data_IF_212212235854
#
_entry.id   IF_212212235854
#
_cell.length_a   1.000
_cell.length_b   1.000
_cell.length_c   1.000
_cell.angle_alpha   90.00
_cell.angle_beta   90.00
_cell.angle_gamma   90.00
#
_symmetry.space_group_name_H-M   'P 1'
#
loop_
_entity.id
_entity.type
_entity.pdbx_description
1 polymer ?
#
# COMPACT_ATOMS: atom_id res chain seq x y z
N UNK A 1 -29.84 -0.93 -6.02
CA UNK A 1 -28.10 -0.82 -5.37
C UNK A 1 -27.55 -1.41 -5.71
N UNK A 2 -26.09 -1.06 -5.79
CA UNK A 2 -25.01 -1.02 -6.41
C UNK A 2 -24.23 -1.79 -5.58
N UNK A 3 -24.11 -2.86 -4.65
CA UNK A 3 -23.30 -4.24 -4.16
C UNK A 3 -22.23 -3.95 -4.97
N UNK A 4 -21.71 -3.97 -6.34
CA UNK A 4 -20.53 -4.26 -6.93
C UNK A 4 -19.46 -2.71 -7.28
N UNK A 5 -20.13 -1.59 -6.77
CA UNK A 5 -19.01 -0.87 -6.93
C UNK A 5 -17.66 -0.64 -6.26
N UNK A 6 -16.55 -0.31 -6.96
CA UNK A 6 -15.10 -0.49 -6.45
C UNK A 6 -15.58 1.13 -5.70
N UNK A 7 -14.71 1.80 -4.71
CA UNK A 7 -14.02 2.70 -4.39
C UNK A 7 -12.81 3.08 -4.38
N UNK A 8 -11.98 4.57 -4.29
CA UNK A 8 -11.20 4.90 -4.02
C UNK A 8 -10.95 5.71 -2.94
N UNK A 9 -10.27 5.98 -2.10
CA UNK A 9 -10.18 7.03 -1.05
C UNK A 9 -8.74 7.41 -0.76
N UNK A 10 -8.38 8.47 -0.58
CA UNK A 10 -6.62 8.77 -0.41
C UNK A 10 -6.99 10.25 -0.29
N UNK A 11 -5.50 10.30 1.02
CA UNK A 11 -5.68 11.78 1.75
C UNK A 11 -4.01 12.19 2.21
N UNK A 12 -3.49 13.13 1.63
CA UNK A 12 -2.61 13.72 1.72
C UNK A 12 -2.31 15.19 2.57
N UNK A 13 -1.23 14.57 3.47
CA UNK A 13 -0.88 15.90 4.44
C UNK A 13 -0.49 16.97 3.77
N UNK A 14 -1.08 18.26 4.54
CA UNK A 14 -0.48 19.64 3.55
C UNK A 14 0.87 20.25 2.61
N UNK A 15 1.85 19.81 3.43
CA UNK A 15 2.54 20.19 3.18
C UNK A 15 3.80 19.00 2.28
N UNK A 16 3.14 18.06 2.06
CA UNK A 16 3.78 16.47 2.16
C UNK A 16 3.81 16.44 0.56
N UNK A 17 5.04 16.25 -0.13
CA UNK A 17 5.49 16.35 -1.40
C UNK A 17 6.20 14.85 -1.61
N UNK A 18 5.25 13.70 -2.06
CA UNK A 18 5.63 12.63 -2.15
C UNK A 18 6.66 12.03 -3.02
N UNK A 19 7.09 13.01 -3.91
CA UNK A 19 7.21 12.71 -5.19
C UNK A 19 8.90 13.18 -4.66
N UNK A 20 9.80 13.87 -3.47
CA UNK A 20 10.81 14.24 -3.38
C UNK A 20 11.07 12.64 -2.51
N UNK A 21 10.48 12.10 -2.29
CA UNK A 21 10.96 10.89 -1.40
C UNK A 21 11.66 10.04 -2.25
N UNK A 22 12.62 9.19 -1.88
CA UNK A 22 13.72 8.42 -2.22
C UNK A 22 13.73 7.20 -2.12
N UNK A 23 13.13 6.56 -0.86
CA UNK A 23 13.95 5.19 -0.11
C UNK A 23 12.62 4.77 0.53
N UNK A 24 12.15 3.74 0.68
CA UNK A 24 11.08 3.18 1.00
C UNK A 24 11.57 2.02 1.57
N UNK A 25 10.67 1.62 2.82
CA UNK A 25 10.67 0.29 3.63
C UNK A 25 9.50 0.20 3.90
N UNK A 26 8.96 -1.24 3.32
CA UNK A 26 7.50 -1.72 3.27
C UNK A 26 7.61 -2.66 4.13
N UNK A 27 6.70 -2.28 5.90
CA UNK A 27 6.45 -2.83 7.26
C UNK A 27 5.95 -4.13 6.74
N UNK A 28 6.48 -5.53 6.85
CA UNK A 28 5.21 -6.87 6.41
C UNK A 28 4.29 -6.54 8.03
N UNK A 29 3.09 -6.72 7.23
CA UNK A 29 1.91 -6.80 8.58
C UNK A 29 1.97 -8.05 8.88
N UNK A 30 1.97 -8.09 10.12
CA UNK A 30 2.59 -9.41 11.02
C UNK A 30 1.67 -10.70 10.50
N UNK A 31 -0.18 -10.16 10.19
CA UNK A 31 -0.89 -11.26 9.82
C UNK A 31 -0.89 -11.60 8.77
N UNK A 32 0.26 -11.77 7.64
CA UNK A 32 0.24 -11.68 6.25
C UNK A 32 0.98 -12.58 5.71
N UNK A 33 0.61 -13.60 5.42
CA UNK A 33 1.33 -14.67 5.05
C UNK A 33 1.33 -14.94 3.11
N UNK A 34 0.89 -13.66 2.91
CA UNK A 34 0.83 -13.77 0.89
C UNK A 34 1.45 -13.01 0.60
N UNK A 35 2.74 -12.09 1.35
CA UNK A 35 3.62 -11.31 0.36
C UNK A 35 3.68 -10.13 0.49
N UNK A 36 2.38 -9.63 1.00
CA UNK A 36 2.01 -8.00 0.15
C UNK A 36 2.81 -7.26 0.28
N UNK A 37 3.93 -6.88 1.57
CA UNK A 37 4.92 -6.23 1.45
C UNK A 37 5.65 -5.84 0.28
N UNK A 38 6.35 -7.48 -0.25
CA UNK A 38 7.11 -7.59 -1.69
C UNK A 38 6.03 -7.15 -2.53
N UNK A 39 5.31 -7.22 -3.07
CA UNK A 39 4.24 -6.69 -3.98
C UNK A 39 4.44 -5.18 -4.00
N UNK A 40 4.44 -4.64 -2.84
CA UNK A 40 4.26 -2.85 -2.62
C UNK A 40 5.83 -2.55 -2.63
N UNK A 41 6.60 -3.08 -2.55
CA UNK A 41 7.87 -2.61 -2.38
C UNK A 41 8.57 -2.89 -4.22
N UNK A 42 7.90 -4.46 -5.03
CA UNK A 42 8.35 -4.31 -6.17
C UNK A 42 7.53 -3.32 -7.14
N UNK A 43 6.36 -2.71 -6.83
CA UNK A 43 5.79 -1.49 -7.44
C UNK A 43 6.55 -0.51 -7.33
N UNK A 44 6.56 0.45 -6.19
CA UNK A 44 7.58 1.14 -5.70
C UNK A 44 8.99 1.32 -6.46
N UNK A 45 9.31 0.14 -7.00
CA UNK A 45 10.75 0.33 -7.58
C UNK A 45 10.20 0.74 -8.97
N UNK A 46 9.04 0.06 -9.41
CA UNK A 46 8.46 0.50 -10.88
C UNK A 46 8.18 1.38 -11.05
N UNK A 47 7.97 2.14 -9.82
CA UNK A 47 7.20 3.39 -10.24
C UNK A 47 8.69 4.27 -9.96
N UNK A 48 9.85 4.21 -10.16
CA UNK A 48 11.15 4.28 -10.21
C UNK A 48 11.54 4.95 -8.63
N UNK A 49 11.02 4.05 -7.79
CA UNK A 49 11.85 4.53 -6.60
C UNK A 49 12.57 3.40 -5.71
N UNK A 50 13.76 3.64 -4.75
CA UNK A 50 14.16 2.48 -4.26
C UNK A 50 13.15 2.64 -2.73
N UNK A 51 13.23 0.60 -3.40
CA UNK A 51 12.44 0.47 -2.05
C UNK A 51 13.12 -1.32 -1.72
N UNK A 52 12.94 -1.58 0.08
CA UNK A 52 12.54 -2.84 0.16
C UNK A 52 11.85 -3.20 1.08
N UNK A 53 11.85 -4.11 1.71
CA UNK A 53 11.06 -4.51 2.80
C UNK A 53 11.38 -5.28 3.47
N UNK A 54 10.59 -5.65 4.59
CA UNK A 54 11.12 -6.78 5.95
C UNK A 54 9.70 -6.62 6.86
N UNK A 55 10.69 -7.67 7.93
CA UNK A 55 9.56 -7.92 9.25
C UNK A 55 9.80 -6.74 9.94
N UNK A 56 11.02 -6.50 10.31
CA UNK A 56 11.38 -5.33 11.20
C UNK A 56 10.36 -3.99 11.41
N UNK A 57 10.33 -3.62 12.36
CA UNK A 57 9.44 -2.68 12.27
C UNK A 57 10.00 -1.36 12.10
N UNK A 58 11.44 -1.10 11.95
CA UNK A 58 12.15 -0.07 11.26
C UNK A 58 13.20 -0.89 10.35
N UNK A 59 13.58 -0.28 9.29
CA UNK A 59 15.09 -0.87 8.26
C UNK A 59 16.35 -0.76 9.46
N UNK A 60 16.92 -1.43 8.73
CA UNK A 60 18.29 -1.55 9.24
C UNK A 60 18.81 0.06 9.06
N UNK A 61 18.94 0.64 7.84
CA UNK A 61 19.64 1.91 7.33
C UNK A 61 18.42 3.06 7.22
N UNK A 62 18.76 4.29 7.69
CA UNK A 62 17.69 5.23 6.99
C UNK A 62 17.14 5.69 6.02
N UNK A 63 15.54 5.27 5.86
CA UNK A 63 14.86 5.97 5.01
C UNK A 63 14.02 6.88 5.17
N UNK A 64 13.58 7.40 3.57
CA UNK A 64 12.77 8.59 3.75
C UNK A 64 11.43 8.56 3.95
N UNK A 65 11.05 7.15 4.13
CA UNK A 65 9.75 6.86 4.36
C UNK A 65 9.35 5.90 4.65
N UNK A 66 8.52 5.10 5.06
CA UNK A 66 8.59 3.87 5.86
C UNK A 66 6.67 3.48 5.36
N UNK A 67 6.86 1.92 4.97
CA UNK A 67 5.08 2.05 3.94
C UNK A 67 4.50 1.07 5.03
N UNK A 68 2.98 1.12 5.25
CA UNK A 68 2.73 -0.02 6.11
C UNK A 68 1.15 -0.11 5.55
N UNK A 69 0.94 -1.57 5.77
CA UNK A 69 -0.54 -1.68 4.96
C UNK A 69 -1.27 -2.54 5.36
N UNK A 70 -2.80 -2.55 5.40
CA UNK A 70 -3.59 -3.38 5.61
C UNK A 70 -4.44 -3.90 4.68
N UNK A 71 -4.63 -5.71 4.70
CA UNK A 71 -5.43 -5.84 3.63
C UNK A 71 -6.62 -6.99 3.90
N UNK A 72 -7.42 -6.75 3.47
CA UNK A 72 -8.81 -7.88 3.46
C UNK A 72 -9.47 -8.48 2.43
N UNK A 73 -9.46 -9.49 2.78
CA UNK A 73 -9.81 -10.52 2.43
C UNK A 73 -11.22 -11.21 2.42
N UNK A 74 -12.12 -11.91 1.44
CA UNK A 74 -13.06 -12.22 1.68
C UNK A 74 -13.45 -13.70 0.28
N UNK A 75 -14.01 -14.40 0.59
CA UNK A 75 -14.14 -15.45 0.16
C UNK A 75 -15.33 -15.76 -0.72
N UNK A 76 -15.77 -15.94 -2.24
CA UNK A 76 -16.47 -15.85 -3.32
C UNK A 76 -16.12 -16.81 -4.19
N UNK A 77 -16.31 -17.65 -3.89
CA UNK A 77 -15.96 -18.82 -5.13
C UNK A 77 -14.52 -19.37 -4.76
N UNK A 78 -13.33 -18.27 -4.93
CA UNK A 78 -12.35 -18.33 -4.11
C UNK A 78 -12.04 -17.05 -3.43
N UNK A 79 -10.48 -16.98 -3.02
CA UNK A 79 -10.06 -15.84 -1.95
C UNK A 79 -9.95 -15.03 -3.02
N UNK A 80 -10.48 -13.34 -2.13
CA UNK A 80 -9.79 -12.40 -3.24
C UNK A 80 -9.48 -11.61 -2.24
N UNK A 81 -8.72 -10.41 -2.60
CA UNK A 81 -8.42 -9.13 -1.92
C UNK A 81 -9.59 -8.01 -1.95
N UNK A 82 -10.67 -7.96 -1.40
CA UNK A 82 -11.45 -6.68 -1.29
C UNK A 82 -11.19 -5.42 -0.77
N UNK A 83 -10.21 -5.53 -0.34
CA UNK A 83 -9.76 -4.15 0.54
C UNK A 83 -8.21 -4.17 0.52
N UNK A 84 -7.47 -3.23 -0.29
CA UNK A 84 -6.41 -2.57 0.32
C UNK A 84 -6.05 -1.11 0.60
N UNK A 85 -5.55 -1.17 1.60
CA UNK A 85 -5.13 0.42 2.59
C UNK A 85 -3.58 0.27 2.70
N UNK A 86 -3.00 1.45 1.73
CA UNK A 86 -1.88 1.58 2.23
C UNK A 86 -1.09 2.62 3.14
N UNK A 87 -0.62 3.17 4.20
CA UNK A 87 -0.15 4.06 4.47
C UNK A 87 1.21 4.54 4.28
N UNK A 88 2.07 5.46 3.75
CA UNK A 88 3.30 6.14 4.19
C UNK A 88 3.41 7.47 4.96
N UNK A 89 4.65 7.09 5.80
CA UNK A 89 5.34 7.67 7.23
C UNK A 89 6.79 7.94 6.57
N UNK A 90 6.85 9.46 7.71
CA UNK A 90 7.80 10.04 7.13
C UNK A 90 8.82 9.01 7.50
N UNK A 91 10.32 8.75 7.38
CA UNK A 91 10.93 7.73 7.86
C UNK A 91 11.98 8.02 8.98
N UNK A 92 11.67 9.71 9.44
CA UNK A 92 12.42 10.15 10.52
C UNK A 92 11.34 10.38 11.88
N UNK A 93 10.01 10.79 11.77
CA UNK A 93 8.96 11.04 12.64
C UNK A 93 7.69 10.21 12.88
N UNK A 94 7.84 9.45 11.76
CA UNK A 94 6.51 8.61 11.71
C UNK A 94 5.57 9.57 11.40
N UNK A 95 5.31 10.68 11.20
CA UNK A 95 4.01 11.74 11.15
C UNK A 95 3.55 11.05 9.17
N UNK A 96 2.33 10.19 9.56
CA UNK A 96 1.65 9.96 8.51
C UNK A 96 1.74 11.30 6.99
N UNK A 97 1.77 10.82 6.25
CA UNK A 97 2.31 11.82 5.12
C UNK A 97 1.45 11.62 4.19
N UNK A 98 0.85 10.20 4.20
CA UNK A 98 0.23 9.96 2.83
C UNK A 98 -0.91 8.75 3.26
N UNK A 99 -2.01 8.76 2.80
CA UNK A 99 -2.20 7.44 2.62
C UNK A 99 -3.59 7.20 1.38
N UNK A 100 -4.07 5.59 1.06
CA UNK A 100 -4.60 5.49 0.51
C UNK A 100 -5.58 4.36 0.31
N UNK A 101 -6.60 4.33 -0.03
CA UNK A 101 -7.55 2.44 -0.02
C UNK A 101 -8.14 2.08 -1.39
N UNK A 102 -8.33 1.12 -1.76
CA UNK A 102 -9.31 0.67 -2.86
C UNK A 102 -10.10 -0.34 -1.88
N UNK A 103 -11.56 -0.18 -2.42
CA UNK A 103 -11.86 -1.59 -1.98
C UNK A 103 -12.87 -2.09 -3.50
N UNK A 104 -12.78 -3.35 -3.62
CA UNK A 104 -12.92 -3.64 -5.27
C UNK A 104 -14.24 -4.82 -4.48
N UNK A 105 -15.50 -4.94 -5.00
CA UNK A 105 -16.69 -6.20 -4.89
C UNK A 105 -15.91 -7.36 -5.62
N UNK A 106 -16.73 -8.61 -5.17
CA UNK A 106 -16.52 -9.87 -6.01
C UNK A 106 -16.32 -9.52 -7.42
N UNK A 107 -17.12 -8.82 -8.02
CA UNK A 107 -17.00 -9.04 -9.52
C UNK A 107 -16.70 -8.05 -9.95
N UNK A 108 -15.72 -6.82 -9.27
CA UNK A 108 -14.48 -5.89 -9.62
C UNK A 108 -13.61 -6.35 -8.97
N UNK A 109 -13.47 -7.33 -8.31
CA UNK A 109 -11.85 -8.36 -7.77
C UNK A 109 -10.62 -8.13 -8.90
N UNK A 110 -9.49 -7.72 -8.55
CA UNK A 110 -8.14 -7.54 -9.23
C UNK A 110 -7.39 -8.82 -8.54
N UNK A 111 -6.34 -9.03 -8.83
CA UNK A 111 -5.05 -9.68 -8.54
C UNK A 111 -4.82 -8.74 -7.12
N UNK A 112 -3.52 -9.66 -6.51
CA UNK A 112 -3.36 -8.43 -5.33
C UNK A 112 -1.75 -8.01 -6.22
N UNK A 113 -1.52 -8.11 -7.22
CA UNK A 113 -1.07 -7.26 -7.78
C UNK A 113 -1.63 -6.29 -8.69
N UNK A 114 -2.64 -6.39 -8.92
CA UNK A 114 -3.36 -5.54 -9.86
C UNK A 114 -3.82 -4.28 -8.42
N UNK A 115 -4.26 -4.82 -6.96
CA UNK A 115 -4.33 -4.33 -6.06
C UNK A 115 -3.47 -3.11 -5.58
N UNK A 116 -2.34 -3.58 -5.68
CA UNK A 116 -1.52 -3.08 -5.07
C UNK A 116 -1.38 -1.80 -6.39
N UNK A 117 -1.22 -2.13 -7.98
CA UNK A 117 -0.63 -1.16 -8.35
C UNK A 117 -2.21 0.15 -8.19
N UNK A 118 -3.22 -0.24 -8.14
CA UNK A 118 -4.39 0.85 -8.04
C UNK A 118 -4.14 1.55 -6.60
N UNK A 119 -3.63 0.72 -5.72
CA UNK A 119 -3.82 1.75 -4.50
C UNK A 119 -3.15 2.77 -4.16
N UNK A 120 -1.45 2.15 -5.08
CA UNK A 120 -0.15 3.09 -5.07
C UNK A 120 -0.16 3.99 -5.76
N UNK A 121 -1.16 3.94 -6.99
CA UNK A 121 -1.78 5.18 -7.67
C UNK A 121 -2.55 6.08 -7.05
N UNK A 122 -2.94 5.83 -6.20
CA UNK A 122 -4.40 6.72 -6.10
C UNK A 122 -3.28 7.60 -4.48
N UNK A 123 -2.48 6.87 -4.02
CA UNK A 123 -1.38 7.60 -2.87
C UNK A 123 -0.37 8.69 -3.79
N UNK A 124 0.04 7.97 -4.82
CA UNK A 124 1.13 8.88 -5.70
C UNK A 124 0.11 10.12 -6.28
N UNK A 125 -1.11 10.13 -6.34
CA UNK A 125 -1.36 10.96 -7.63
C UNK A 125 -1.43 12.43 -7.49
#
# INVERSE_FOLDING_TARGET
MLAGCATTNSARAPDADLHKLKTFYVVRLSSDERGIEKLISKQLVTLGYQSTSGDAPMPASPVDAIVTYQDRWMWDITMYMIKLSIQVHDGATDAILANGEVMRPSLQRKSPEGMVEETLGVVFK
#
